data_IF_411216947950
#
_entry.id   IF_411216947950
#
_cell.length_a   1.000
_cell.length_b   1.000
_cell.length_c   1.000
_cell.angle_alpha   90.00
_cell.angle_beta   90.00
_cell.angle_gamma   90.00
#
_symmetry.space_group_name_H-M   'P 1'
#
loop_
_entity.id
_entity.type
_entity.pdbx_description
1 polymer ?
#
# COMPACT_ATOMS: atom_id res chain seq x y z
N UNK A 1 35.08 -3.81 -8.60
CA UNK A 1 34.06 -4.80 -7.75
C UNK A 1 33.48 -3.92 -7.07
N UNK A 2 35.19 -3.47 -5.92
CA UNK A 2 34.77 -3.37 -4.40
C UNK A 2 33.59 -2.04 -4.02
N UNK A 3 34.09 -1.30 -5.08
CA UNK A 3 33.43 0.37 -4.54
C UNK A 3 32.25 0.47 -4.90
N UNK A 4 31.94 -0.59 -6.37
CA UNK A 4 30.52 -0.58 -6.35
C UNK A 4 29.48 -0.37 -5.44
N UNK A 5 29.91 -1.74 -4.44
CA UNK A 5 28.97 -2.47 -3.55
C UNK A 5 28.88 -1.17 -2.09
N UNK A 6 29.98 -0.77 -2.01
CA UNK A 6 30.35 0.34 -0.51
C UNK A 6 29.08 1.33 -0.94
N UNK A 7 28.88 1.55 -2.13
CA UNK A 7 27.42 2.36 -2.71
C UNK A 7 26.65 2.12 -2.43
N UNK A 8 26.21 0.89 -2.96
CA UNK A 8 25.07 0.63 -3.08
C UNK A 8 24.23 -0.11 -1.51
N UNK A 9 25.16 -0.79 -0.74
CA UNK A 9 24.14 -0.94 0.49
C UNK A 9 23.55 0.07 1.04
N UNK A 10 24.27 1.28 1.49
CA UNK A 10 23.93 2.80 1.91
C UNK A 10 22.44 2.94 1.47
N UNK A 11 22.35 2.95 0.24
CA UNK A 11 21.06 3.24 -0.35
C UNK A 11 20.47 2.50 -0.48
N UNK A 12 20.94 1.00 -0.67
CA UNK A 12 19.10 -0.32 -0.40
C UNK A 12 18.79 0.43 1.23
N UNK A 13 19.44 0.52 2.26
CA UNK A 13 19.57 0.59 3.63
C UNK A 13 18.52 1.82 3.52
N UNK A 14 18.96 2.95 2.87
CA UNK A 14 18.23 4.66 3.10
C UNK A 14 16.32 4.21 2.19
N UNK A 15 16.97 3.47 1.63
CA UNK A 15 15.32 2.86 0.64
C UNK A 15 14.34 2.12 1.67
N UNK A 16 15.00 1.18 1.94
CA UNK A 16 14.12 0.50 2.96
C UNK A 16 14.06 1.52 4.22
N UNK A 17 14.62 2.29 5.03
CA UNK A 17 14.10 3.23 5.65
C UNK A 17 12.52 3.93 5.38
N UNK A 18 13.32 4.19 4.32
CA UNK A 18 11.89 5.52 3.85
C UNK A 18 10.70 4.80 2.94
N UNK A 19 10.53 3.22 2.58
CA UNK A 19 9.51 2.80 2.38
C UNK A 19 8.80 2.46 3.87
N UNK A 20 9.33 1.39 5.11
CA UNK A 20 9.03 1.50 6.14
C UNK A 20 8.15 3.15 6.52
N UNK A 21 8.85 4.00 6.65
CA UNK A 21 8.22 5.50 6.86
C UNK A 21 6.94 6.21 5.93
N UNK A 22 7.53 5.40 4.97
CA UNK A 22 5.96 5.53 4.06
C UNK A 22 4.77 4.37 4.36
N UNK A 23 5.09 3.43 5.00
CA UNK A 23 3.96 2.36 5.23
C UNK A 23 3.74 3.29 6.22
N UNK A 24 4.18 3.65 7.44
CA UNK A 24 3.91 3.81 8.94
C UNK A 24 3.02 5.12 8.58
N UNK A 25 2.99 6.19 7.41
CA UNK A 25 2.87 7.61 7.22
C UNK A 25 1.29 7.11 6.67
N UNK A 26 1.03 5.93 5.59
CA UNK A 26 -0.04 5.35 4.83
C UNK A 26 -1.23 4.74 6.06
N UNK A 27 -0.28 3.96 7.05
CA UNK A 27 -1.48 3.55 8.12
C UNK A 27 -2.18 5.06 9.14
N UNK A 28 -1.37 6.08 9.12
CA UNK A 28 -1.60 7.19 9.58
C UNK A 28 -2.49 8.17 9.36
N UNK A 29 -2.08 8.49 7.94
CA UNK A 29 -2.95 8.66 7.00
C UNK A 29 -4.40 8.51 6.63
N UNK A 30 -4.60 6.51 6.68
CA UNK A 30 -5.43 5.95 6.03
C UNK A 30 -6.89 6.13 7.94
N UNK A 31 -5.77 6.05 9.28
CA UNK A 31 -6.64 5.93 10.55
C UNK A 31 -7.20 7.69 10.66
N UNK A 32 -6.46 8.84 10.16
CA UNK A 32 -6.86 10.04 10.34
C UNK A 32 -8.02 10.22 9.22
N UNK A 33 -8.36 9.35 7.99
CA UNK A 33 -9.55 9.58 7.56
C UNK A 33 -10.36 8.73 7.81
N UNK A 34 -10.68 7.58 8.28
CA UNK A 34 -11.19 7.04 9.27
C UNK A 34 -12.14 7.41 10.50
N UNK A 35 -11.24 8.82 10.99
CA UNK A 35 -11.18 9.54 12.28
C UNK A 35 -12.25 10.92 11.86
N UNK A 36 -12.23 11.06 10.85
CA UNK A 36 -12.71 12.50 10.19
C UNK A 36 -14.03 11.97 9.09
N UNK A 37 -13.95 11.07 9.15
CA UNK A 37 -15.39 10.03 8.44
C UNK A 37 -16.08 9.91 8.94
N UNK A 38 -16.09 9.61 10.33
CA UNK A 38 -16.65 8.57 11.13
C UNK A 38 -17.04 7.27 10.90
N UNK A 39 -16.39 6.73 9.51
CA UNK A 39 -16.82 5.16 9.24
C UNK A 39 -16.35 4.77 10.42
N UNK A 40 -17.19 3.56 10.88
CA UNK A 40 -16.73 2.82 11.99
C UNK A 40 -16.83 1.31 10.70
N UNK A 41 -16.00 0.77 10.59
CA UNK A 41 -15.85 -0.55 9.90
C UNK A 41 -17.30 -1.40 9.79
N UNK A 42 -17.88 -1.38 10.45
CA UNK A 42 -18.84 -1.71 10.76
C UNK A 42 -20.35 -1.50 9.96
N UNK A 43 -20.50 -0.90 9.09
CA UNK A 43 -21.59 -0.48 8.01
C UNK A 43 -20.68 -0.95 6.76
N UNK A 44 -20.56 -2.07 6.10
CA UNK A 44 -19.88 -2.30 4.80
C UNK A 44 -20.46 -4.25 4.51
N UNK A 45 -21.69 -4.48 4.43
CA UNK A 45 -21.87 -5.52 4.08
C UNK A 45 -23.07 -4.97 2.94
N UNK A 46 -23.93 -3.59 3.33
CA UNK A 46 -24.43 -3.01 1.86
C UNK A 46 -23.75 -3.00 0.97
N UNK A 47 -22.22 -2.44 0.96
CA UNK A 47 -21.67 -2.61 -0.58
C UNK A 47 -21.15 -3.32 -1.54
N UNK A 48 -21.72 -4.69 -1.60
CA UNK A 48 -21.50 -5.67 -2.34
C UNK A 48 -20.95 -5.40 -3.34
N UNK A 49 -22.08 -4.04 -4.13
CA UNK A 49 -21.48 -3.92 -5.73
C UNK A 49 -19.61 -3.25 -5.37
N UNK A 50 -19.36 -2.83 -4.94
CA UNK A 50 -18.40 -1.91 -4.84
C UNK A 50 -17.44 -2.90 -4.58
N UNK A 51 -16.94 -4.28 -4.34
CA UNK A 51 -16.19 -5.26 -4.14
C UNK A 51 -16.63 -5.73 -5.98
N UNK A 52 -15.01 -6.48 -6.08
CA UNK A 52 -15.01 -6.91 -7.72
C UNK A 52 -13.93 -8.06 -7.88
N UNK A 53 -14.32 -8.96 -8.85
CA UNK A 53 -12.88 -10.18 -9.03
C UNK A 53 -13.76 -11.39 -7.74
N UNK A 54 -14.21 -11.51 -6.88
CA UNK A 54 -15.21 -12.13 -5.93
C UNK A 54 -14.67 -11.66 -4.87
N UNK A 55 -14.70 -10.66 -4.36
CA UNK A 55 -14.23 -9.68 -3.41
C UNK A 55 -12.46 -9.45 -2.93
N UNK A 56 -12.13 -9.43 -4.10
CA UNK A 56 -10.83 -9.51 -3.65
C UNK A 56 -10.05 -7.50 -4.32
N UNK A 57 -10.84 -7.41 -4.82
CA UNK A 57 -10.63 -6.12 -5.16
C UNK A 57 -11.85 -4.80 -4.75
N UNK A 58 -11.26 -3.46 -3.93
CA UNK A 58 -12.46 -3.21 -3.57
C UNK A 58 -12.64 -1.12 -4.69
N UNK A 59 -13.61 -0.92 -5.55
CA UNK A 59 -13.44 0.01 -5.85
C UNK A 59 -14.78 1.16 -5.65
N UNK A 60 -14.34 2.05 -4.68
CA UNK A 60 -15.52 3.15 -4.17
C UNK A 60 -14.90 4.30 -4.43
N UNK A 61 -15.20 5.33 -5.51
CA UNK A 61 -14.76 6.76 -5.02
C UNK A 61 -15.56 8.04 -4.13
N UNK A 62 -16.29 7.09 -3.31
CA UNK A 62 -17.04 8.09 -2.13
C UNK A 62 -16.36 7.95 -1.01
N UNK A 63 -15.73 6.67 -1.11
CA UNK A 63 -15.11 6.76 0.52
C UNK A 63 -13.60 6.53 0.32
N UNK A 64 -13.01 7.91 1.07
CA UNK A 64 -11.64 8.11 0.96
C UNK A 64 -10.36 7.32 1.92
N UNK A 65 -11.07 6.17 2.49
CA UNK A 65 -10.36 4.86 2.81
C UNK A 65 -9.38 4.66 1.97
N UNK A 66 -8.12 4.41 2.05
CA UNK A 66 -6.87 3.84 1.37
C UNK A 66 -6.44 2.50 1.26
N UNK A 67 -7.21 1.90 2.90
CA UNK A 67 -7.43 0.32 2.90
C UNK A 67 -8.86 0.15 3.25
N UNK A 68 -9.51 -1.22 3.15
CA UNK A 68 -10.19 -1.62 3.57
C UNK A 68 -10.04 -3.06 3.86
N UNK A 69 -10.76 -3.42 4.88
CA UNK A 69 -10.62 -4.78 5.77
C UNK A 69 -11.23 -5.43 4.09
N UNK A 70 -11.08 -6.92 4.35
CA UNK A 70 -11.79 -7.74 3.34
C UNK A 70 -13.36 -8.27 4.19
N UNK A 71 -14.32 -8.23 3.23
CA UNK A 71 -15.09 -8.70 3.63
C UNK A 71 -14.96 -10.27 4.03
N UNK A 72 -14.56 -11.18 3.08
CA UNK A 72 -14.37 -12.38 3.13
C UNK A 72 -12.92 -12.87 3.30
N UNK A 73 -12.65 -13.51 4.52
CA UNK A 73 -11.37 -13.95 4.89
C UNK A 73 -10.74 -12.59 5.73
N UNK A 74 -9.09 -13.11 5.92
CA UNK A 74 -8.36 -12.00 6.36
C UNK A 74 -7.66 -11.17 5.99
N UNK A 75 -7.59 -10.15 6.20
CA UNK A 75 -6.64 -8.93 5.45
C UNK A 75 -7.10 -7.58 4.82
N UNK A 76 -6.61 -7.22 4.15
CA UNK A 76 -7.11 -5.69 3.75
C UNK A 76 -6.44 -5.38 2.29
N UNK A 77 -7.40 -4.58 1.32
CA UNK A 77 -7.17 -4.36 0.12
C UNK A 77 -6.93 -2.60 -0.07
N UNK A 78 -6.80 -2.23 -1.17
CA UNK A 78 -6.44 -0.70 -1.42
C UNK A 78 -7.78 -0.97 -2.06
N UNK A 79 -8.39 0.52 -1.68
CA UNK A 79 -9.65 1.09 -2.38
C UNK A 79 -8.69 1.35 -3.90
N UNK A 80 -9.42 0.89 -4.67
CA UNK A 80 -8.73 1.23 -5.95
C UNK A 80 -9.65 2.52 -6.91
N UNK A 81 -10.54 2.89 -6.32
CA UNK A 81 -10.77 4.68 -7.03
C UNK A 81 -9.70 5.37 -6.33
N UNK A 82 -9.35 5.22 -5.23
CA UNK A 82 -8.30 6.31 -4.42
C UNK A 82 -6.94 7.62 -5.47
N UNK A 83 -7.21 8.39 -5.04
CA UNK A 83 -5.99 9.29 -6.02
C UNK A 83 -4.86 8.25 -5.71
N UNK A 84 -3.87 8.16 -6.50
CA UNK A 84 -2.60 8.26 -6.84
C UNK A 84 -2.56 6.51 -6.25
N UNK A 85 -3.44 5.43 -6.62
CA UNK A 85 -3.68 4.46 -6.29
C UNK A 85 -2.39 3.58 -7.22
N UNK A 86 -1.98 3.85 -8.15
CA UNK A 86 -0.79 3.52 -9.97
C UNK A 86 0.36 4.01 -8.75
N UNK A 87 0.46 4.77 -7.96
CA UNK A 87 1.93 5.78 -7.77
C UNK A 87 2.04 5.07 -6.03
N UNK A 88 1.06 4.02 -5.38
CA UNK A 88 1.34 3.46 -4.28
C UNK A 88 1.55 1.95 -4.37
N UNK A 89 1.17 1.41 -5.76
CA UNK A 89 1.64 0.35 -5.86
C UNK A 89 3.04 0.72 -6.73
N UNK A 90 3.30 0.77 -7.66
CA UNK A 90 4.24 1.15 -8.05
C UNK A 90 5.32 1.47 -7.00
N UNK A 91 5.44 2.44 -5.67
CA UNK A 91 6.64 2.31 -4.99
C UNK A 91 6.59 0.81 -4.29
N UNK A 92 5.26 0.27 -4.23
CA UNK A 92 5.42 -1.05 -3.07
C UNK A 92 5.89 -2.27 -3.74
N UNK A 93 5.70 -1.94 -4.90
CA UNK A 93 6.17 -3.09 -6.11
C UNK A 93 8.13 -2.84 -6.70
N UNK A 94 8.42 -1.31 -6.96
CA UNK A 94 9.51 -1.12 -7.30
C UNK A 94 10.41 -1.17 -6.64
N UNK A 95 10.10 -0.92 -5.39
CA UNK A 95 11.35 -0.96 -4.08
C UNK A 95 12.25 -2.65 -3.84
N UNK A 96 10.94 -3.43 -3.49
CA UNK A 96 11.65 -5.00 -3.88
C UNK A 96 12.05 -5.68 -4.90
N UNK A 97 11.76 -5.22 -6.45
CA UNK A 97 12.31 -4.95 -7.38
C UNK A 97 13.44 -4.70 -7.45
N UNK A 98 13.65 -3.50 -6.90
CA UNK A 98 15.53 -2.86 -7.38
C UNK A 98 15.96 -3.87 -6.55
N UNK A 99 15.98 -3.89 -5.28
CA UNK A 99 16.47 -4.72 -4.28
C UNK A 99 16.46 -5.84 -4.89
N UNK A 100 16.18 -6.80 -5.45
CA UNK A 100 16.16 -8.15 -6.26
C UNK A 100 17.20 -7.82 -6.99
N UNK A 101 17.11 -6.37 -8.02
CA UNK A 101 17.95 -6.51 -9.00
C UNK A 101 19.29 -6.04 -8.73
N UNK A 102 19.80 -5.52 -7.48
CA UNK A 102 21.14 -4.86 -6.79
C UNK A 102 21.69 -6.40 -6.25
N UNK A 103 20.83 -7.37 -6.39
CA UNK A 103 21.41 -8.77 -5.47
C UNK A 103 21.80 -9.50 -6.84
N UNK A 104 21.20 -9.44 -8.01
CA UNK A 104 21.69 -10.38 -8.87
C UNK A 104 22.62 -9.44 -9.91
N UNK A 105 22.82 -8.15 -10.01
CA UNK A 105 24.06 -7.42 -10.32
C UNK A 105 25.30 -7.85 -9.89
N UNK A 106 25.10 -8.35 -8.41
CA UNK A 106 26.50 -8.45 -7.21
C UNK A 106 27.78 -10.03 -8.00
#
# INVERSE_FOLDING_TARGET
LPVANLLIWPCVGALLVMSFYYLYRFMAINNELEAATGNSNVERESEAEKWTSGGLFYYNPDDPALIVEKRDGLGYTYNFAGKGILLRLAFLSGVPLLVVWALMGL
#
